data_IF_516095081398
#
_entry.id   IF_516095081398
#
_cell.length_a   1.000
_cell.length_b   1.000
_cell.length_c   1.000
_cell.angle_alpha   90.00
_cell.angle_beta   90.00
_cell.angle_gamma   90.00
#
_symmetry.space_group_name_H-M   'P 1'
#
loop_
_entity.id
_entity.type
_entity.pdbx_description
1 polymer ?
#
# COMPACT_ATOMS: atom_id res chain seq x y z
N UNK A 1 -22.37 -2.40 -76.64
CA UNK A 1 -22.89 -2.88 -74.73
C UNK A 1 -21.32 -3.08 -74.05
N UNK A 2 -21.36 -1.87 -73.11
CA UNK A 2 -20.37 -1.94 -72.86
C UNK A 2 -19.75 -2.74 -71.26
N UNK A 3 -18.80 -3.64 -71.45
CA UNK A 3 -18.58 -4.52 -70.30
C UNK A 3 -18.17 -3.49 -69.45
N UNK A 4 -18.13 -3.29 -68.13
CA UNK A 4 -17.80 -2.41 -66.61
C UNK A 4 -17.30 -3.64 -65.96
N UNK A 5 -15.84 -3.30 -65.79
CA UNK A 5 -14.83 -3.58 -65.06
C UNK A 5 -15.18 -3.62 -63.61
N UNK A 6 -15.56 -3.88 -62.61
CA UNK A 6 -15.28 -3.28 -61.42
C UNK A 6 -13.61 -3.96 -60.39
N UNK A 7 -12.92 -2.26 -60.49
CA UNK A 7 -11.82 -2.79 -59.16
C UNK A 7 -12.01 -3.01 -57.66
N UNK A 8 -11.49 -3.94 -57.68
CA UNK A 8 -11.48 -3.94 -55.90
C UNK A 8 -10.19 -3.04 -55.37
N UNK A 9 -10.13 -2.11 -54.98
CA UNK A 9 -9.66 -1.25 -53.95
C UNK A 9 -9.13 -2.16 -52.70
N UNK A 10 -8.21 -2.62 -52.37
CA UNK A 10 -7.89 -3.18 -51.62
C UNK A 10 -6.93 -1.98 -50.69
N UNK A 11 -7.98 -1.41 -49.39
CA UNK A 11 -7.18 -0.84 -48.76
C UNK A 11 -6.92 -1.48 -46.94
N UNK A 12 -5.30 -1.56 -47.20
CA UNK A 12 -4.47 -2.28 -46.32
C UNK A 12 -4.68 -1.42 -45.20
N UNK A 13 -5.36 -1.40 -43.92
CA UNK A 13 -5.23 -0.59 -43.04
C UNK A 13 -4.12 -1.34 -42.14
N UNK A 14 -2.61 -0.59 -41.65
CA UNK A 14 -1.96 -0.96 -41.05
C UNK A 14 -2.17 0.12 -39.31
N UNK A 15 -2.91 -0.76 -38.56
CA UNK A 15 -2.90 -0.86 -37.30
C UNK A 15 -1.45 -0.73 -36.60
N UNK A 16 -0.85 -0.05 -36.68
CA UNK A 16 0.38 -0.04 -35.70
C UNK A 16 -0.13 0.01 -34.15
N UNK A 17 0.02 -0.97 -33.61
CA UNK A 17 -0.37 -1.26 -32.47
C UNK A 17 1.07 -0.64 -31.44
N UNK A 18 1.10 0.64 -31.29
CA UNK A 18 1.83 1.17 -29.79
C UNK A 18 1.87 0.72 -28.69
N UNK A 19 2.26 -0.43 -28.43
CA UNK A 19 2.30 -0.50 -26.88
C UNK A 19 3.67 -0.08 -26.30
N UNK A 20 3.13 1.16 -25.42
CA UNK A 20 3.99 1.82 -24.74
C UNK A 20 3.68 1.03 -23.56
N UNK A 21 4.48 -0.13 -23.32
CA UNK A 21 4.47 -0.77 -22.59
C UNK A 21 5.60 0.56 -21.13
N UNK A 22 5.19 1.20 -20.37
CA UNK A 22 5.88 1.62 -19.32
C UNK A 22 6.39 0.66 -18.22
N UNK A 23 7.68 0.66 -18.94
CA UNK A 23 8.86 -0.25 -18.29
C UNK A 23 8.30 0.42 -16.35
N UNK A 24 7.35 -0.29 -15.54
CA UNK A 24 7.29 -0.06 -14.05
C UNK A 24 8.92 -0.12 -13.85
N UNK A 25 9.13 0.93 -13.27
CA UNK A 25 10.30 1.32 -12.37
C UNK A 25 10.19 0.59 -10.72
N UNK A 26 10.54 -1.27 -10.84
CA UNK A 26 10.14 -1.28 -10.01
C UNK A 26 10.88 -0.62 -8.48
N UNK A 27 11.75 0.24 -8.43
CA UNK A 27 12.29 0.76 -7.22
C UNK A 27 11.07 1.25 -6.47
N UNK A 28 9.85 1.80 -6.91
CA UNK A 28 8.82 2.33 -5.95
C UNK A 28 7.84 1.64 -5.56
N UNK A 29 8.57 0.38 -5.76
CA UNK A 29 6.97 -0.71 -5.52
C UNK A 29 6.62 -1.23 -4.35
N UNK A 30 7.60 -0.89 -3.23
CA UNK A 30 7.65 -1.30 -1.51
C UNK A 30 7.66 0.43 -0.59
N UNK A 31 6.82 -0.03 0.51
CA UNK A 31 7.14 0.97 1.22
C UNK A 31 7.86 -0.15 2.65
N UNK A 32 8.14 1.25 3.28
CA UNK A 32 8.76 0.34 4.21
C UNK A 32 8.30 -0.56 5.08
N UNK A 33 8.80 -1.39 6.05
CA UNK A 33 8.44 -2.78 6.77
C UNK A 33 7.71 -2.04 8.36
N UNK A 34 7.89 -0.89 8.08
CA UNK A 34 7.27 0.07 9.34
C UNK A 34 5.77 0.45 9.41
N UNK A 35 5.14 0.03 10.48
CA UNK A 35 4.03 1.11 10.70
C UNK A 35 3.95 1.84 11.60
N UNK A 36 3.44 3.21 11.55
CA UNK A 36 3.58 4.34 12.58
C UNK A 36 1.90 4.56 12.49
N UNK A 37 1.71 4.30 14.24
CA UNK A 37 0.01 4.88 14.81
C UNK A 37 0.75 6.47 15.68
N UNK A 38 0.03 7.51 15.20
CA UNK A 38 0.80 8.63 15.89
C UNK A 38 -0.43 8.66 17.70
N UNK A 39 -0.53 9.59 18.35
CA UNK A 39 -1.19 9.73 19.56
C UNK A 39 -1.91 8.47 20.10
N UNK A 40 -0.79 7.63 19.96
CA UNK A 40 -0.80 6.34 21.35
C UNK A 40 -1.37 6.56 22.50
N UNK A 41 -2.32 6.29 23.08
CA UNK A 41 -3.03 6.66 24.32
C UNK A 41 -3.26 5.35 25.07
N UNK A 42 -2.88 4.14 24.56
CA UNK A 42 -3.28 2.80 25.31
C UNK A 42 -2.21 2.22 25.55
N UNK A 43 -1.89 1.16 26.43
CA UNK A 43 -1.03 0.13 27.06
C UNK A 43 0.13 -0.34 25.91
N UNK A 44 1.07 -0.37 25.56
CA UNK A 44 1.88 -1.01 24.55
C UNK A 44 0.79 -2.46 24.40
N UNK A 45 0.46 -2.54 23.22
CA UNK A 45 -0.20 -4.18 22.30
C UNK A 45 0.74 -5.21 23.45
N UNK A 46 -0.42 -6.36 23.60
CA UNK A 46 0.33 -7.66 23.30
C UNK A 46 1.25 -8.27 22.38
N UNK A 47 -0.41 -8.05 21.37
CA UNK A 47 -0.05 -9.38 19.91
C UNK A 47 -0.66 -7.87 18.85
N UNK A 48 0.08 -8.58 17.62
CA UNK A 48 0.18 -7.76 16.36
C UNK A 48 0.05 -8.68 15.42
N UNK A 49 -0.70 -8.49 14.76
CA UNK A 49 -0.70 -9.28 13.24
C UNK A 49 -1.51 -8.78 11.95
N UNK A 50 -0.11 -8.97 11.42
CA UNK A 50 -0.51 -7.87 9.85
C UNK A 50 -1.02 -9.21 8.63
N UNK A 51 -2.10 -8.71 8.64
CA UNK A 51 -2.21 -9.64 7.01
C UNK A 51 -2.15 -8.81 5.59
N UNK A 52 -1.55 -9.50 4.76
CA UNK A 52 -1.68 -8.86 3.19
C UNK A 52 -2.51 -9.23 2.80
N UNK A 53 -2.97 -8.97 1.87
CA UNK A 53 -4.34 -8.83 0.62
C UNK A 53 -3.89 -8.54 -0.47
N UNK A 54 -3.96 -9.46 -1.30
CA UNK A 54 -4.08 -8.85 -2.63
C UNK A 54 -5.45 -7.59 -3.04
N UNK A 55 -4.75 -6.75 -3.50
CA UNK A 55 -5.21 -5.22 -3.82
C UNK A 55 -7.11 -5.59 -4.36
N UNK A 56 -7.57 -4.90 -3.95
CA UNK A 56 -9.45 -4.67 -4.77
C UNK A 56 -9.42 -6.33 -4.35
N UNK A 57 -9.80 -7.32 -3.93
CA UNK A 57 -10.32 -8.75 -3.80
C UNK A 57 -11.10 -8.23 -1.94
N UNK A 58 -11.85 -7.50 -1.75
CA UNK A 58 -12.64 -7.20 -0.84
C UNK A 58 -11.65 -7.76 0.67
N UNK A 59 -10.57 -7.81 0.11
CA UNK A 59 -9.89 -8.81 1.88
C UNK A 59 -10.25 -10.13 2.21
N UNK A 60 -10.86 -11.11 0.74
CA UNK A 60 -10.96 -12.17 0.37
C UNK A 60 -9.89 -13.22 0.60
N UNK A 61 -8.29 -12.46 -0.04
CA UNK A 61 -7.61 -13.23 -1.04
C UNK A 61 -6.46 -12.88 -0.41
N UNK A 62 -6.40 -13.63 1.14
CA UNK A 62 -5.60 -13.67 2.06
C UNK A 62 -3.71 -13.93 1.39
N UNK A 63 -2.61 -13.13 1.36
CA UNK A 63 -1.62 -13.59 0.35
C UNK A 63 -0.67 -14.21 2.14
N UNK A 64 -0.62 -13.18 2.47
CA UNK A 64 0.45 -13.86 4.53
C UNK A 64 -0.40 -13.20 4.78
N UNK A 65 0.15 -13.88 6.85
CA UNK A 65 0.03 -13.49 7.98
C UNK A 65 1.57 -12.83 8.36
N UNK A 66 1.54 -12.04 9.12
CA UNK A 66 2.84 -12.10 9.68
C UNK A 66 2.41 -11.60 11.44
N UNK A 67 2.20 -12.76 12.46
CA UNK A 67 2.09 -13.07 13.61
C UNK A 67 3.11 -12.48 14.74
N UNK A 68 4.25 -13.69 14.25
CA UNK A 68 5.42 -13.87 15.30
C UNK A 68 6.60 -12.71 15.10
N UNK A 69 6.87 -11.96 13.74
CA UNK A 69 7.88 -11.85 13.35
C UNK A 69 8.22 -10.18 13.50
N UNK A 70 8.08 -9.54 14.61
CA UNK A 70 7.72 -8.00 14.60
C UNK A 70 8.09 -7.94 16.06
N UNK A 71 8.85 -6.43 15.97
CA UNK A 71 9.16 -5.44 16.79
C UNK A 71 8.52 -4.53 16.67
N UNK A 72 7.99 -3.51 18.08
CA UNK A 72 7.48 -2.95 18.65
C UNK A 72 7.88 -1.64 19.43
N UNK A 73 7.62 -0.46 19.32
CA UNK A 73 8.61 0.66 20.05
C UNK A 73 7.66 1.58 20.31
N UNK A 74 7.17 2.15 21.78
CA UNK A 74 6.60 3.80 21.95
C UNK A 74 7.81 4.92 21.86
N UNK A 75 7.46 5.39 20.88
CA UNK A 75 8.34 6.72 20.73
C UNK A 75 7.89 8.13 21.02
N UNK A 76 8.27 8.46 21.86
CA UNK A 76 8.25 9.57 22.69
C UNK A 76 8.39 11.16 21.80
N UNK A 77 7.88 11.56 21.12
CA UNK A 77 8.89 13.13 20.42
C UNK A 77 8.61 14.11 21.95
N UNK A 78 9.47 14.99 22.10
CA UNK A 78 9.65 16.45 23.09
C UNK A 78 8.67 17.05 22.79
N UNK A 79 8.11 17.41 21.42
CA UNK A 79 6.91 18.11 20.71
C UNK A 79 5.78 17.56 21.48
N UNK A 80 5.30 16.64 21.13
CA UNK A 80 4.13 15.48 21.40
C UNK A 80 3.61 14.91 22.48
N UNK A 81 3.01 15.65 23.09
CA UNK A 81 2.39 14.68 24.41
C UNK A 81 2.24 13.32 24.87
N UNK A 82 1.60 12.23 23.60
CA UNK A 82 1.16 11.32 23.06
C UNK A 82 2.23 10.64 22.57
N UNK A 83 2.94 9.28 22.82
CA UNK A 83 3.72 8.31 22.47
C UNK A 83 2.99 8.14 21.02
N UNK A 84 3.85 7.85 20.26
CA UNK A 84 3.70 7.21 18.80
C UNK A 84 4.36 5.60 18.56
N UNK A 85 3.27 4.65 18.89
CA UNK A 85 3.43 3.06 18.48
C UNK A 85 4.20 2.82 17.03
N UNK A 86 5.29 2.78 16.72
CA UNK A 86 6.11 2.17 15.75
C UNK A 86 6.21 0.60 16.03
N UNK A 87 5.87 -0.15 14.71
CA UNK A 87 5.89 -1.43 14.70
C UNK A 87 6.80 -1.65 13.39
N UNK A 88 7.73 -3.02 13.59
CA UNK A 88 8.25 -3.08 12.36
C UNK A 88 8.15 -5.10 12.07
N UNK A 89 7.57 -4.88 10.70
CA UNK A 89 7.49 -6.45 10.51
C UNK A 89 8.84 -6.80 9.96
N UNK A 90 9.26 -7.95 10.34
CA UNK A 90 10.56 -8.76 10.00
C UNK A 90 10.69 -9.30 8.53
N UNK A 91 9.44 -10.01 8.10
CA UNK A 91 8.72 -10.77 7.33
C UNK A 91 8.98 -10.00 5.95
N UNK A 92 9.14 -8.43 5.82
CA UNK A 92 9.41 -7.47 5.25
C UNK A 92 10.76 -7.32 4.56
N UNK A 93 11.43 -7.91 5.60
CA UNK A 93 12.82 -7.47 5.18
C UNK A 93 13.24 -8.24 4.03
N UNK A 94 14.56 -7.99 3.33
CA UNK A 94 14.87 -6.17 2.88
C UNK A 94 14.31 -5.49 2.02
N UNK A 95 12.91 -5.90 1.65
CA UNK A 95 12.43 -5.33 0.67
C UNK A 95 11.31 -3.94 0.42
N UNK A 96 10.81 -4.49 1.88
CA UNK A 96 10.08 -3.70 2.24
C UNK A 96 8.34 -4.31 2.24
N UNK A 97 7.65 -3.91 2.30
CA UNK A 97 6.21 -4.10 1.91
C UNK A 97 5.56 -3.66 0.61
N UNK A 98 4.89 -4.83 -0.66
CA UNK A 98 4.66 -4.22 -1.70
C UNK A 98 3.62 -3.33 -1.95
N UNK A 99 3.65 -2.13 -2.07
CA UNK A 99 2.43 -1.22 -2.53
C UNK A 99 1.54 -1.90 -3.28
N UNK A 100 1.90 -2.66 -4.21
CA UNK A 100 0.23 -3.29 -5.04
C UNK A 100 -0.78 -4.10 -4.32
N UNK A 101 -0.23 -4.28 -2.53
CA UNK A 101 -1.64 -5.22 -1.35
C UNK A 101 -1.85 -3.84 -1.13
N UNK A 102 -3.45 -4.81 -0.68
CA UNK A 102 -3.71 -4.31 0.84
C UNK A 102 -3.15 -4.97 2.14
N UNK A 103 -3.20 -4.02 2.97
CA UNK A 103 -2.67 -4.53 4.62
C UNK A 103 -3.73 -4.49 5.88
N UNK A 104 -4.32 -5.17 6.32
CA UNK A 104 -4.88 -5.48 7.53
C UNK A 104 -4.07 -5.56 8.47
N UNK A 105 -3.93 -4.50 9.92
CA UNK A 105 -3.36 -4.43 11.01
C UNK A 105 -3.95 -4.92 12.24
N UNK A 106 -4.47 -5.93 13.43
CA UNK A 106 -5.33 -6.53 14.00
C UNK A 106 -4.13 -6.20 15.32
N UNK A 107 -4.35 -5.46 16.62
CA UNK A 107 -3.79 -5.23 17.45
C UNK A 107 -5.03 -5.62 18.78
N UNK A 108 -4.15 -6.70 19.57
CA UNK A 108 -4.58 -7.35 20.48
C UNK A 108 -5.86 -7.90 20.48
N UNK A 109 -6.09 -8.18 19.06
CA UNK A 109 -7.57 -8.93 18.47
C UNK A 109 -9.11 -8.22 18.93
N UNK A 110 -8.32 -7.05 18.96
CA UNK A 110 -9.84 -5.83 19.63
C UNK A 110 -9.31 -4.76 18.40
N UNK A 111 -8.64 -3.87 18.02
CA UNK A 111 -8.57 -2.99 17.43
C UNK A 111 -8.12 -3.35 15.99
N UNK A 112 -8.47 -2.73 14.91
CA UNK A 112 -8.22 -2.89 13.27
C UNK A 112 -7.79 -1.67 12.83
N UNK A 113 -6.80 -1.66 11.93
CA UNK A 113 -6.97 -0.99 10.53
C UNK A 113 -6.16 -1.17 9.26
N UNK A 114 -7.01 -1.00 8.41
CA UNK A 114 -6.86 -1.09 7.05
C UNK A 114 -6.12 -0.45 6.13
N UNK A 115 -4.99 -0.58 5.68
CA UNK A 115 -4.57 0.20 4.87
C UNK A 115 -4.43 -0.17 3.41
N UNK A 116 -5.15 0.69 2.55
CA UNK A 116 -5.53 0.64 1.29
C UNK A 116 -5.23 1.56 0.05
N UNK A 117 -5.26 1.21 -1.26
CA UNK A 117 -5.45 2.03 -2.28
C UNK A 117 -3.73 3.21 -2.35
N UNK A 118 -2.63 2.27 -1.26
CA UNK A 118 -1.08 3.17 -1.26
C UNK A 118 -0.39 3.47 -2.54
N UNK A 119 -0.16 4.59 -2.82
CA UNK A 119 0.60 4.67 -4.54
C UNK A 119 1.89 5.38 -3.71
N UNK A 120 2.82 5.17 -3.97
CA UNK A 120 3.92 5.96 -3.88
C UNK A 120 4.21 6.68 -5.23
N UNK A 121 5.47 7.90 -4.75
CA UNK A 121 5.46 8.88 -5.89
C UNK A 121 6.82 8.19 -6.69
N UNK A 122 6.84 8.98 -8.07
CA UNK A 122 8.00 8.38 -8.72
C UNK A 122 9.52 8.35 -8.53
N UNK A 123 10.36 7.39 -8.46
CA UNK A 123 11.76 7.22 -8.57
C UNK A 123 12.62 8.51 -8.29
N UNK A 124 12.37 9.29 -9.27
CA UNK A 124 12.80 10.30 -9.48
C UNK A 124 12.15 11.73 -8.18
N UNK A 125 11.33 11.66 -7.45
CA UNK A 125 10.58 12.21 -6.36
C UNK A 125 11.17 11.43 -5.14
N UNK A 126 12.27 10.47 -5.25
CA UNK A 126 12.35 9.93 -3.20
C UNK A 126 11.01 8.60 -3.32
N UNK A 127 10.55 7.82 -3.87
CA UNK A 127 9.41 7.35 -3.92
C UNK A 127 8.43 7.51 -2.67
N UNK A 128 8.26 8.20 -2.16
CA UNK A 128 7.16 8.54 -1.07
C UNK A 128 6.15 8.22 -1.20
N UNK A 129 5.20 8.41 -0.09
CA UNK A 129 3.63 7.92 -0.33
C UNK A 129 3.05 9.25 -0.93
N UNK A 130 2.48 9.02 -1.61
CA UNK A 130 1.82 10.09 -2.07
C UNK A 130 0.22 9.87 -2.16
N UNK A 131 -0.47 8.97 -2.08
CA UNK A 131 -1.67 8.40 -1.24
C UNK A 131 -2.44 7.10 -0.78
N UNK A 132 -3.17 7.18 -0.65
CA UNK A 132 -3.47 5.92 0.65
C UNK A 132 -4.51 6.16 1.72
N UNK A 133 -5.37 4.79 2.14
CA UNK A 133 -5.86 5.28 3.23
C UNK A 133 -5.64 4.06 4.17
N UNK A 134 -5.95 4.87 5.78
CA UNK A 134 -5.90 4.21 6.75
C UNK A 134 -7.37 3.95 7.23
N UNK A 135 -8.35 2.78 7.06
CA UNK A 135 -9.81 2.76 7.04
C UNK A 135 -10.49 4.01 6.34
N UNK A 136 -11.28 4.76 6.86
CA UNK A 136 -11.56 5.86 6.46
C UNK A 136 -11.10 7.19 6.39
N UNK A 137 -9.71 7.00 6.88
CA UNK A 137 -8.80 8.15 6.79
C UNK A 137 -7.98 8.15 5.45
N UNK A 138 -7.32 9.18 5.28
CA UNK A 138 -5.82 9.16 4.27
C UNK A 138 -5.12 9.14 5.14
N UNK A 139 -3.67 8.56 5.01
CA UNK A 139 -2.95 8.49 5.35
C UNK A 139 -1.79 9.68 5.60
N UNK A 140 -0.84 9.71 6.28
CA UNK A 140 -0.23 11.00 6.16
C UNK A 140 1.21 10.67 4.98
N UNK A 141 1.07 11.51 4.24
CA UNK A 141 2.08 11.70 2.91
C UNK A 141 3.29 12.08 3.22
N UNK A 142 4.35 11.48 1.85
CA UNK A 142 5.38 12.75 2.28
C UNK A 142 6.76 11.51 2.96
N UNK A 143 6.68 10.40 3.52
CA UNK A 143 7.48 9.59 4.17
C UNK A 143 6.88 8.30 3.33
N UNK A 144 8.18 6.90 3.62
CA UNK A 144 7.97 6.10 3.19
C UNK A 144 7.64 4.66 3.91
N UNK A 145 6.80 4.97 5.12
CA UNK A 145 6.22 3.91 6.55
C UNK A 145 4.44 4.26 5.98
N UNK A 146 4.00 3.29 6.42
CA UNK A 146 2.43 3.60 6.35
C UNK A 146 2.00 4.00 8.03
N UNK A 147 1.58 4.89 7.87
CA UNK A 147 1.02 5.85 9.27
C UNK A 147 -0.05 6.28 9.13
N UNK A 148 -0.89 6.75 10.14
CA UNK A 148 -2.02 6.72 10.27
C UNK A 148 -2.12 7.16 11.98
N UNK A 149 -3.21 7.97 12.19
CA UNK A 149 -3.53 8.40 13.63
C UNK A 149 -4.20 7.29 14.55
N UNK A 150 -4.20 7.04 15.74
CA UNK A 150 -5.52 6.31 16.65
C UNK A 150 -6.82 7.11 16.22
N UNK A 151 -7.22 7.69 15.92
CA UNK A 151 -8.43 7.88 15.49
C UNK A 151 -8.89 7.39 14.65
N UNK A 152 -8.00 6.91 13.69
CA UNK A 152 -8.12 5.96 12.72
C UNK A 152 -8.62 4.74 12.71
N UNK A 153 -8.08 4.15 13.69
CA UNK A 153 -8.51 2.96 14.04
C UNK A 153 -9.65 2.46 14.32
N UNK A 154 -10.20 1.59 14.04
CA UNK A 154 -11.61 0.91 14.41
C UNK A 154 -11.36 -0.66 15.71
N UNK A 155 -12.45 -0.41 16.28
CA UNK A 155 -12.37 -1.85 17.17
C UNK A 155 -13.78 -2.57 16.76
N UNK A 156 -13.06 -3.65 16.88
CA UNK A 156 -13.45 -4.97 16.27
C UNK A 156 -14.83 -5.33 17.43
#
# INVERSE_FOLDING_TARGET
MVILKQVIKVVSFWVVFSSLATADDNRCSNVSNEIMIFDWVASPPKSLTLFRYERNTNYKNILQVSSDNYSKELRHNVENKTPTLLVRFSDYLPLGMPIKNDYKLVIDEKIEVIFSNVQNSRPNTGCQIMSGKANQCEIDFGGSRLSTDMKCLSVK
#
